data_IF_731195403079
#
_entry.id   IF_731195403079
#
_cell.length_a   1.000
_cell.length_b   1.000
_cell.length_c   1.000
_cell.angle_alpha   90.00
_cell.angle_beta   90.00
_cell.angle_gamma   90.00
#
_symmetry.space_group_name_H-M   'P 1'
#
loop_
_entity.id
_entity.type
_entity.pdbx_description
1 polymer ?
#
# COMPACT_ATOMS: atom_id res chain seq x y z
N UNK A 1 23.41 -9.77 10.26
CA UNK A 1 24.67 -11.67 9.61
C UNK A 1 25.55 -11.92 10.20
N UNK A 2 26.17 -11.75 11.14
CA UNK A 2 26.93 -12.69 11.60
C UNK A 2 26.45 -13.65 12.78
N UNK A 3 25.24 -13.00 13.67
CA UNK A 3 24.57 -13.61 13.82
C UNK A 3 23.43 -14.62 13.63
N UNK A 4 23.30 -14.68 12.16
CA UNK A 4 22.98 -15.44 11.19
C UNK A 4 23.76 -17.42 11.40
N UNK A 5 25.20 -16.66 10.76
CA UNK A 5 26.23 -17.91 10.83
C UNK A 5 26.79 -18.18 11.73
N UNK A 6 26.68 -17.97 12.25
CA UNK A 6 26.89 -18.48 14.22
C UNK A 6 25.65 -19.21 14.42
N UNK A 7 24.44 -19.38 14.45
CA UNK A 7 23.19 -19.87 14.80
C UNK A 7 23.80 -21.58 13.57
N UNK A 8 23.68 -21.22 12.54
CA UNK A 8 23.81 -22.06 11.10
C UNK A 8 24.83 -23.35 11.37
N UNK A 9 26.28 -22.85 12.23
CA UNK A 9 27.13 -23.29 12.43
C UNK A 9 26.38 -24.68 13.60
N UNK A 10 25.81 -24.33 14.08
CA UNK A 10 24.88 -25.21 15.29
C UNK A 10 23.78 -26.04 14.55
N UNK A 11 23.50 -25.22 13.69
CA UNK A 11 22.33 -25.93 12.42
C UNK A 11 22.39 -25.97 11.08
N UNK A 12 23.26 -26.97 10.52
CA UNK A 12 23.80 -26.57 9.51
C UNK A 12 22.47 -26.79 8.48
N UNK A 13 21.08 -26.85 8.39
CA UNK A 13 20.14 -27.28 7.93
C UNK A 13 19.02 -25.63 8.01
N UNK A 14 19.88 -24.91 8.61
CA UNK A 14 18.94 -23.46 8.93
C UNK A 14 19.16 -22.63 7.66
N UNK A 15 18.02 -22.92 6.97
CA UNK A 15 17.56 -21.43 5.81
C UNK A 15 17.20 -20.19 6.56
N UNK A 16 17.63 -18.95 5.65
CA UNK A 16 17.13 -17.82 6.42
C UNK A 16 16.49 -17.12 4.83
N UNK A 17 15.58 -16.08 5.26
CA UNK A 17 15.19 -14.87 4.12
C UNK A 17 14.89 -13.07 5.24
N UNK A 18 15.63 -12.64 4.81
CA UNK A 18 14.92 -11.35 5.11
C UNK A 18 14.52 -10.26 3.84
N UNK A 19 13.13 -10.04 4.61
CA UNK A 19 12.55 -8.74 3.39
C UNK A 19 12.44 -7.55 4.16
N UNK A 20 12.98 -6.51 3.42
CA UNK A 20 13.46 -5.24 3.98
C UNK A 20 12.50 -4.03 2.83
N UNK A 21 12.06 -3.24 3.72
CA UNK A 21 11.33 -2.02 3.03
C UNK A 21 12.52 -1.34 2.32
N UNK A 22 11.62 -0.80 0.92
CA UNK A 22 12.55 0.55 0.07
C UNK A 22 12.96 1.58 0.91
N UNK A 23 14.41 1.85 0.82
CA UNK A 23 14.70 2.79 1.46
C UNK A 23 15.31 3.93 0.09
N UNK A 24 15.07 3.51 -0.97
CA UNK A 24 15.46 4.45 -2.00
C UNK A 24 17.10 4.80 -2.10
N UNK A 25 17.51 3.72 -1.60
CA UNK A 25 18.98 4.08 -1.32
C UNK A 25 19.56 2.63 -2.42
N UNK A 26 19.05 2.30 -3.07
CA UNK A 26 19.18 1.41 -4.08
C UNK A 26 20.48 0.10 -4.30
N UNK A 27 19.74 -0.37 -2.66
CA UNK A 27 20.26 -1.25 -2.07
C UNK A 27 19.74 -2.89 -2.71
N UNK A 28 20.76 -3.49 -3.01
CA UNK A 28 21.11 -4.67 -4.35
C UNK A 28 20.76 -6.10 -3.36
N UNK A 29 19.45 -6.58 -4.23
CA UNK A 29 19.39 -8.27 -3.40
C UNK A 29 20.55 -8.84 -3.15
N UNK A 30 20.60 -9.78 -1.99
CA UNK A 30 21.82 -10.66 -2.03
C UNK A 30 20.97 -11.84 -2.02
N UNK A 31 21.19 -13.36 -2.93
CA UNK A 31 20.80 -14.27 -2.59
C UNK A 31 21.50 -15.54 -2.96
N UNK A 32 21.93 -16.29 -1.60
CA UNK A 32 22.33 -17.17 -1.50
C UNK A 32 21.85 -18.73 -1.00
N UNK A 33 22.05 -19.58 -1.45
CA UNK A 33 21.08 -20.58 -0.76
C UNK A 33 20.73 -20.98 0.44
N UNK A 34 21.15 -20.57 1.26
CA UNK A 34 21.00 -20.10 3.08
C UNK A 34 20.66 -19.09 3.20
N UNK A 35 21.10 -17.61 2.89
CA UNK A 35 20.70 -16.76 3.13
C UNK A 35 20.47 -16.15 1.94
N UNK A 36 18.56 -15.44 2.13
CA UNK A 36 18.36 -14.36 1.03
C UNK A 36 18.38 -13.20 1.98
N UNK A 37 18.47 -12.10 1.58
CA UNK A 37 18.48 -10.79 1.88
C UNK A 37 17.93 -9.74 0.49
N UNK A 38 17.09 -9.38 0.97
CA UNK A 38 16.16 -8.94 -0.74
C UNK A 38 15.03 -7.77 -0.16
N UNK A 39 14.79 -6.66 -0.91
CA UNK A 39 14.47 -5.51 -0.70
C UNK A 39 12.78 -5.12 -1.40
N UNK A 40 12.14 -4.38 -1.09
CA UNK A 40 11.00 -4.21 -2.17
C UNK A 40 11.23 -2.75 -2.67
N UNK A 41 11.17 -2.78 -3.86
CA UNK A 41 11.27 -1.96 -4.91
C UNK A 41 10.90 -0.20 -4.58
N UNK A 42 9.15 -0.37 -4.26
CA UNK A 42 8.79 0.63 -3.71
C UNK A 42 9.01 0.94 -2.48
N UNK A 43 8.36 1.75 -2.10
CA UNK A 43 9.45 2.01 -0.08
C UNK A 43 8.53 1.50 0.48
N UNK A 44 7.55 0.89 0.59
CA UNK A 44 7.03 0.04 1.82
C UNK A 44 5.79 -1.22 0.90
N UNK A 45 5.14 -1.95 1.60
CA UNK A 45 4.85 -3.04 1.37
C UNK A 45 3.26 -2.31 0.75
N UNK A 46 3.02 -1.38 1.62
CA UNK A 46 1.69 -0.68 1.16
C UNK A 46 1.81 0.32 0.07
N UNK A 47 3.42 0.63 -0.56
CA UNK A 47 2.72 0.76 -1.97
C UNK A 47 2.30 0.46 -2.42
N UNK A 48 2.29 -1.09 -2.56
CA UNK A 48 1.73 -1.79 -3.76
C UNK A 48 -0.23 -2.50 -3.64
N UNK A 49 -0.69 -1.52 -2.47
CA UNK A 49 -2.41 -2.23 -2.40
C UNK A 49 -2.72 -0.92 -2.26
N UNK A 50 -2.00 0.32 -1.72
CA UNK A 50 -2.37 1.56 -1.20
C UNK A 50 -3.06 2.37 -2.11
N UNK A 51 -4.44 2.31 -3.24
CA UNK A 51 -4.52 2.90 -4.10
C UNK A 51 -5.68 3.41 -3.87
N UNK A 52 -6.44 4.60 -4.28
CA UNK A 52 -7.88 5.51 -4.66
C UNK A 52 -8.86 4.35 -4.60
N UNK A 53 -9.20 3.37 -5.32
CA UNK A 53 -9.81 2.39 -5.86
C UNK A 53 -9.79 1.51 -4.99
N UNK A 54 -8.91 1.03 -4.59
CA UNK A 54 -8.92 0.11 -3.11
C UNK A 54 -9.21 0.74 -1.94
N UNK A 55 -8.87 1.87 -1.60
CA UNK A 55 -9.63 2.85 -0.54
C UNK A 55 -11.09 2.71 -0.64
N UNK A 56 -11.91 3.34 -1.81
CA UNK A 56 -12.84 3.85 -2.25
C UNK A 56 -13.70 2.42 -1.95
N UNK A 57 -12.79 1.06 -2.47
CA UNK A 57 -13.81 -0.04 -1.96
C UNK A 57 -13.92 -0.60 -0.99
N UNK A 58 -13.10 -0.57 0.06
CA UNK A 58 -12.86 -0.78 1.45
C UNK A 58 -14.22 0.33 2.16
N UNK A 59 -14.49 0.84 1.94
CA UNK A 59 -15.23 1.94 3.02
C UNK A 59 -16.70 2.17 2.22
N UNK A 60 -16.58 1.85 0.87
CA UNK A 60 -17.74 1.12 0.02
C UNK A 60 -18.99 -0.05 0.72
N UNK A 61 -17.72 -1.32 0.93
CA UNK A 61 -17.84 -2.17 1.23
C UNK A 61 -18.41 -2.07 3.08
N UNK A 62 -17.60 -0.94 3.95
CA UNK A 62 -18.15 -0.53 5.20
C UNK A 62 -19.39 0.12 5.89
N UNK A 63 -19.20 0.80 4.37
CA UNK A 63 -21.57 1.22 4.91
C UNK A 63 -22.46 0.21 4.30
N UNK A 64 -21.88 -0.60 3.18
CA UNK A 64 -23.17 -0.98 2.71
C UNK A 64 -23.31 -2.49 3.95
N UNK A 65 -22.76 -2.74 5.22
CA UNK A 65 -22.74 -3.69 5.71
C UNK A 65 -23.45 -3.18 7.03
N UNK A 66 -24.35 -1.97 6.85
CA UNK A 66 -24.89 -0.90 7.84
C UNK A 66 -26.28 -1.02 7.21
N UNK A 67 -27.43 -0.71 8.00
CA UNK A 67 -28.68 -0.48 7.52
C UNK A 67 -28.66 1.23 7.62
N UNK A 68 -27.93 1.42 6.76
CA UNK A 68 -28.18 2.93 5.96
C UNK A 68 -28.78 2.80 4.53
N UNK A 69 -29.36 4.31 4.12
CA UNK A 69 -30.31 4.59 3.34
C UNK A 69 -28.59 4.85 2.38
N UNK A 70 -29.23 4.36 1.19
CA UNK A 70 -28.54 4.70 -0.23
C UNK A 70 -28.08 6.01 -0.90
N UNK A 71 -29.06 7.17 -0.20
CA UNK A 71 -28.79 8.34 -0.96
C UNK A 71 -27.42 8.84 0.42
N UNK A 72 -27.79 8.09 2.05
CA UNK A 72 -26.51 9.02 2.65
C UNK A 72 -25.05 7.91 2.71
N UNK A 73 -25.20 6.79 1.79
CA UNK A 73 -24.07 5.99 1.58
C UNK A 73 -23.44 6.48 0.47
N UNK A 74 -24.56 6.96 -0.47
CA UNK A 74 -23.63 8.16 -1.74
C UNK A 74 -23.12 9.57 -0.97
N UNK A 75 -23.71 10.22 -0.01
CA UNK A 75 -23.03 11.25 0.42
C UNK A 75 -21.76 10.90 1.61
N UNK A 76 -21.58 9.60 1.85
CA UNK A 76 -20.09 9.42 2.58
C UNK A 76 -19.61 9.05 1.77
N UNK A 77 -19.62 8.27 0.15
CA UNK A 77 -18.48 8.20 -0.72
C UNK A 77 -18.25 9.40 -1.39
N UNK A 78 -18.98 10.25 -1.69
CA UNK A 78 -18.54 11.47 -2.29
C UNK A 78 -17.60 12.57 -1.49
N UNK A 79 -17.99 12.42 -0.15
CA UNK A 79 -16.79 12.82 1.03
C UNK A 79 -15.28 11.96 1.22
N UNK A 80 -15.64 10.99 0.81
CA UNK A 80 -14.37 9.88 0.69
C UNK A 80 -13.36 10.49 -0.41
N UNK A 81 -14.17 10.55 -1.64
CA UNK A 81 -13.71 11.37 -2.66
C UNK A 81 -12.84 12.37 -2.75
N UNK A 82 -13.53 13.30 -1.82
CA UNK A 82 -12.74 14.89 -1.61
C UNK A 82 -11.47 14.62 -0.72
N UNK A 83 -11.93 13.49 0.56
CA UNK A 83 -10.71 13.86 1.26
C UNK A 83 -9.50 12.86 0.99
N UNK A 84 -9.76 11.94 -0.53
CA UNK A 84 -8.63 11.35 -1.01
C UNK A 84 -8.17 12.35 -2.61
N UNK A 85 -8.85 13.01 -2.61
CA UNK A 85 -8.44 14.35 -3.76
C UNK A 85 -7.44 15.19 -2.66
N UNK A 86 -8.40 16.03 -1.78
CA UNK A 86 -6.69 16.78 -1.55
C UNK A 86 -5.80 16.29 -0.57
N UNK A 87 -5.64 14.73 -0.13
CA UNK A 87 -4.65 14.17 -0.02
C UNK A 87 -3.73 14.07 -0.98
N UNK A 88 -4.42 13.24 -2.14
CA UNK A 88 -3.82 13.13 -3.44
C UNK A 88 -2.62 14.82 -4.11
N UNK A 89 -3.65 15.89 -4.07
CA UNK A 89 -2.97 17.28 -4.09
C UNK A 89 -1.56 17.33 -3.18
N UNK A 90 -1.96 17.71 -1.80
CA UNK A 90 -1.00 17.63 -0.97
C UNK A 90 0.67 16.27 -0.67
N UNK A 91 -0.15 15.28 -0.43
CA UNK A 91 0.81 13.71 0.26
C UNK A 91 1.72 13.49 -1.16
N UNK A 92 0.86 13.77 -2.54
CA UNK A 92 1.29 12.92 -3.82
C UNK A 92 2.23 13.98 -4.81
N UNK A 93 1.46 15.13 -5.41
CA UNK A 93 1.55 16.24 -5.66
C UNK A 93 2.57 17.34 -5.58
N UNK A 94 2.45 17.10 -4.28
CA UNK A 94 3.19 18.29 -3.16
C UNK A 94 2.81 19.92 -3.42
N UNK A 95 1.54 20.08 -3.43
CA UNK A 95 0.75 21.04 -3.13
C UNK A 95 0.61 21.95 -4.85
N UNK A 96 0.74 21.17 -5.69
CA UNK A 96 1.09 21.91 -6.99
C UNK A 96 0.03 21.60 -7.83
N UNK A 97 -0.98 22.42 -8.24
CA UNK A 97 -2.28 22.96 -8.65
C UNK A 97 -2.39 22.38 -10.21
N UNK A 98 -1.33 23.28 -10.45
CA UNK A 98 -0.83 22.94 -11.68
C UNK A 98 -0.83 21.72 -12.38
N UNK A 99 -0.69 20.40 -11.88
CA UNK A 99 -0.12 18.78 -11.83
C UNK A 99 -1.43 18.37 -11.31
N UNK A 100 -1.78 18.97 -10.45
CA UNK A 100 -3.03 18.06 -9.64
C UNK A 100 -4.19 18.79 -10.98
N UNK A 101 -4.48 19.76 -11.45
CA UNK A 101 -5.67 20.01 -12.80
C UNK A 101 -4.98 19.49 -13.78
N UNK A 102 -4.01 18.45 -14.22
CA UNK A 102 -3.43 18.14 -15.20
C UNK A 102 -3.94 16.25 -14.89
N UNK A 103 -3.85 16.02 -13.69
CA UNK A 103 -3.95 14.79 -13.21
C UNK A 103 -6.09 14.08 -13.62
N UNK A 104 -6.55 15.56 -13.00
CA UNK A 104 -8.06 15.45 -12.77
C UNK A 104 -8.45 15.46 -14.56
N UNK A 105 -7.69 15.96 -15.38
CA UNK A 105 -8.62 15.47 -16.93
C UNK A 105 -7.96 14.08 -17.62
N UNK A 106 -6.89 13.23 -16.60
CA UNK A 106 -6.82 11.92 -17.40
C UNK A 106 -8.07 11.20 -16.85
N UNK A 107 -8.00 10.08 -18.42
CA UNK A 107 -8.79 8.84 -17.75
C UNK A 107 -8.11 8.15 -16.18
N UNK A 108 -9.30 7.59 -16.29
CA UNK A 108 -9.11 6.46 -14.62
C UNK A 108 -7.59 5.47 -14.75
N UNK A 109 -7.33 5.18 -15.96
CA UNK A 109 -6.32 4.07 -16.54
C UNK A 109 -5.22 5.22 -15.82
N UNK A 110 -4.59 6.34 -16.34
CA UNK A 110 -3.68 7.43 -16.30
C UNK A 110 -3.92 7.52 -15.23
N UNK A 111 -4.66 8.01 -14.27
CA UNK A 111 -4.79 8.46 -12.80
C UNK A 111 -4.10 7.34 -12.23
N UNK A 112 -5.11 6.46 -12.09
CA UNK A 112 -4.34 5.21 -11.67
C UNK A 112 -2.43 4.99 -11.92
N UNK A 113 -2.16 5.30 -13.02
CA UNK A 113 -0.09 5.28 -13.53
C UNK A 113 0.46 5.80 -12.50
N UNK A 114 -0.03 6.85 -13.05
CA UNK A 114 0.33 8.64 -12.53
C UNK A 114 0.24 8.61 -11.00
N UNK A 115 -0.86 8.09 -10.37
CA UNK A 115 -0.58 7.88 -9.02
C UNK A 115 0.26 7.40 -8.18
N UNK A 116 0.48 6.21 -8.72
CA UNK A 116 1.29 4.68 -8.33
C UNK A 116 3.16 5.19 -8.42
N UNK A 117 2.92 5.96 -9.92
CA UNK A 117 4.07 6.36 -10.51
C UNK A 117 4.97 7.72 -9.36
N UNK A 118 3.85 8.69 -9.05
CA UNK A 118 4.46 9.68 -7.81
C UNK A 118 4.47 9.24 -6.92
N UNK A 119 3.94 7.89 -6.42
CA UNK A 119 3.85 7.63 -5.02
C UNK A 119 5.02 6.63 -4.48
N UNK A 120 5.45 6.15 -5.56
CA UNK A 120 6.33 4.65 -5.31
C UNK A 120 7.66 5.08 -4.24
N UNK A 121 7.65 6.01 -4.61
CA UNK A 121 9.05 6.85 -3.22
C UNK A 121 8.75 7.46 -2.38
N UNK A 122 7.20 6.89 -2.19
CA UNK A 122 6.64 7.75 -1.11
C UNK A 122 6.04 6.83 0.32
N UNK A 123 5.73 7.79 1.51
CA UNK A 123 5.17 6.81 2.42
C UNK A 123 3.29 6.51 2.35
N UNK A 124 3.53 5.00 1.74
CA UNK A 124 1.39 5.56 1.41
C UNK A 124 0.86 4.72 3.09
N UNK A 125 1.45 4.43 3.87
CA UNK A 125 0.74 4.14 5.42
C UNK A 125 0.27 5.48 5.52
N UNK A 126 1.42 6.62 5.09
CA UNK A 126 1.25 7.97 5.98
C UNK A 126 0.31 8.72 4.89
N UNK A 127 0.15 8.89 3.85
CA UNK A 127 -1.67 9.27 2.84
C UNK A 127 -2.19 8.23 3.15
N UNK A 128 -2.46 7.17 3.96
CA UNK A 128 -3.56 6.62 4.43
C UNK A 128 -4.04 6.96 5.31
N UNK A 129 -3.60 7.26 6.20
CA UNK A 129 -3.65 8.17 7.76
C UNK A 129 -4.27 9.13 7.30
N UNK A 130 -3.60 10.56 6.49
CA UNK A 130 -4.50 11.53 6.46
C UNK A 130 -5.61 11.32 5.02
N UNK A 131 -5.68 10.61 4.54
CA UNK A 131 -6.97 10.21 3.90
C UNK A 131 -8.14 9.96 5.03
N UNK A 132 -7.74 8.85 5.75
CA UNK A 132 -8.72 8.35 7.04
C UNK A 132 -8.97 9.48 8.09
N UNK A 133 -8.49 9.92 8.50
CA UNK A 133 -7.99 11.60 9.10
C UNK A 133 -9.13 12.48 8.56
N UNK A 134 -8.96 13.37 7.44
CA UNK A 134 -9.80 13.92 6.97
C UNK A 134 -10.91 13.44 6.52
N UNK A 135 -11.20 12.40 5.95
CA UNK A 135 -12.41 11.61 5.84
C UNK A 135 -13.36 11.39 7.07
N UNK A 136 -12.65 11.24 8.25
CA UNK A 136 -13.45 11.37 9.85
C UNK A 136 -13.78 12.72 10.01
N UNK A 137 -12.81 13.51 10.04
CA UNK A 137 -13.44 14.89 10.12
C UNK A 137 -14.66 15.60 9.01
N UNK A 138 -14.53 15.10 7.82
CA UNK A 138 -15.51 15.58 7.00
C UNK A 138 -17.11 14.61 7.32
N UNK A 139 -16.69 13.29 8.03
CA UNK A 139 -17.92 12.65 8.45
C UNK A 139 -18.47 12.90 9.67
N UNK A 140 -17.52 13.49 10.62
CA UNK A 140 -17.83 13.78 11.85
C UNK A 140 -17.54 12.33 12.77
N UNK A 141 -16.95 11.05 11.78
CA UNK A 141 -17.21 10.05 12.30
C UNK A 141 -15.70 8.98 12.76
N UNK A 142 -15.90 8.30 14.21
CA UNK A 142 -13.94 7.86 13.99
C UNK A 142 -13.71 6.91 12.73
N UNK A 143 -12.56 7.21 12.96
CA UNK A 143 -11.23 6.94 12.03
C UNK A 143 -11.86 5.57 11.62
N UNK A 144 -12.22 5.00 9.92
CA UNK A 144 -12.45 3.35 10.26
C UNK A 144 -11.26 2.36 9.93
N UNK A 145 -9.98 2.92 10.38
CA UNK A 145 -8.83 1.90 9.87
C UNK A 145 -8.11 2.73 11.07
N UNK A 146 -6.93 1.92 11.14
CA UNK A 146 -5.80 2.24 12.08
C UNK A 146 -4.38 1.47 11.73
N UNK A 147 -3.18 2.33 11.61
CA UNK A 147 -2.48 1.67 10.56
C UNK A 147 -2.01 0.14 11.05
N UNK A 148 -2.19 -0.49 12.23
CA UNK A 148 -2.12 -1.73 12.48
C UNK A 148 -3.01 -2.85 10.96
N UNK A 149 -4.03 -2.32 10.87
CA UNK A 149 -5.09 -2.99 10.50
C UNK A 149 -5.12 -2.37 8.55
N UNK A 150 -4.41 -1.73 7.86
CA UNK A 150 -3.76 -1.30 6.53
C UNK A 150 -3.74 -2.57 5.35
N UNK A 151 -3.40 -3.73 6.05
CA UNK A 151 -3.26 -5.31 5.48
C UNK A 151 -4.85 -5.56 5.01
N UNK A 152 -5.72 -5.40 5.27
CA UNK A 152 -7.75 -5.44 5.43
C UNK A 152 -8.21 -4.94 3.79
N UNK A 153 -7.40 -3.55 3.30
CA UNK A 153 -7.55 -2.90 2.08
C UNK A 153 -6.95 -4.34 1.28
N UNK A 154 -5.85 -5.35 1.73
CA UNK A 154 -5.78 -6.05 0.54
C UNK A 154 -7.11 -6.84 -0.18
N UNK A 155 -7.89 -7.13 0.85
CA UNK A 155 -8.81 -8.05 0.32
C UNK A 155 -10.34 -7.28 -0.99
N UNK A 156 -9.84 -6.22 -1.33
CA UNK A 156 -10.45 -5.28 -1.70
C UNK A 156 -9.54 -4.63 -3.44
N UNK A 157 -8.35 -5.35 -3.24
CA UNK A 157 -7.65 -5.37 -4.44
C UNK A 157 -7.91 -6.55 -5.28
N UNK A 158 -8.54 -6.00 -7.15
CA UNK A 158 -8.52 -7.23 -7.64
C UNK A 158 -7.17 -7.87 -8.25
N UNK A 159 -6.88 -9.58 -8.29
CA UNK A 159 -5.82 -10.47 -8.14
C UNK A 159 -4.95 -10.17 -9.46
N UNK A 160 -5.62 -9.39 -10.30
CA UNK A 160 -5.05 -8.92 -12.06
C UNK A 160 -3.92 -7.53 -11.19
N UNK A 161 -4.38 -7.15 -10.39
CA UNK A 161 -3.58 -5.92 -9.82
C UNK A 161 -2.39 -6.05 -8.93
N UNK A 162 -2.35 -7.69 -8.56
CA UNK A 162 -1.28 -7.51 -7.61
C UNK A 162 -0.30 -7.49 -8.28
N UNK A 163 0.92 -6.65 -8.23
CA UNK A 163 2.13 -6.40 -8.45
C UNK A 163 3.03 -7.54 -8.89
N UNK A 164 3.52 -7.82 -10.09
CA UNK A 164 4.82 -9.34 -9.93
C UNK A 164 5.83 -9.25 -9.03
N UNK A 165 6.29 -7.86 -8.36
CA UNK A 165 7.08 -8.41 -7.38
C UNK A 165 6.62 -9.06 -6.22
N UNK A 166 5.24 -8.78 -5.93
CA UNK A 166 4.73 -9.23 -4.44
C UNK A 166 4.90 -10.63 -4.68
N UNK A 167 4.57 -11.32 -5.76
CA UNK A 167 4.83 -12.44 -6.25
C UNK A 167 5.94 -13.24 -6.21
N UNK A 168 6.87 -12.33 -7.17
CA UNK A 168 7.90 -12.71 -6.81
C UNK A 168 9.04 -12.71 -4.84
N UNK A 169 8.43 -12.24 -4.55
CA UNK A 169 9.09 -12.32 -3.21
C UNK A 169 8.11 -12.77 -1.98
N UNK A 170 6.91 -13.36 -2.41
CA UNK A 170 6.13 -14.92 -1.73
C UNK A 170 6.64 -16.11 -2.11
N UNK A 171 6.86 -16.11 -3.84
CA UNK A 171 7.63 -17.48 -3.88
C UNK A 171 8.92 -17.51 -3.69
N UNK A 172 10.37 -16.45 -3.17
CA UNK A 172 11.16 -16.13 -2.74
C UNK A 172 10.88 -16.79 -0.77
N UNK A 173 9.86 -16.28 -0.21
CA UNK A 173 9.53 -16.69 1.26
C UNK A 173 9.47 -18.24 1.34
N UNK A 174 8.40 -18.07 0.50
CA UNK A 174 8.10 -20.16 0.14
C UNK A 174 9.18 -20.99 0.09
N UNK A 175 10.20 -20.48 -1.15
CA UNK A 175 11.69 -21.43 -1.22
C UNK A 175 11.94 -21.35 0.12
N UNK A 176 12.54 -20.59 1.15
CA UNK A 176 13.32 -20.81 1.79
C UNK A 176 12.58 -21.16 3.35
N UNK A 177 11.20 -20.86 3.13
CA UNK A 177 10.31 -21.57 4.23
C UNK A 177 10.39 -22.98 4.25
N UNK A 178 10.25 -23.52 3.04
CA UNK A 178 9.67 -24.87 2.81
C UNK A 178 10.52 -25.83 3.04
N UNK A 179 11.40 -26.21 4.52
CA UNK A 179 12.33 -26.92 4.44
C UNK A 179 12.42 -27.53 6.45
#
# INVERSE_FOLDING_TARGET
>A
MQHFYAIKACLPALTGIALFDGDNKGQKNRIKPDLAIVYWKKYELENYFIQPDVIENYVRAHYEKQPLKSALIKRQMAKLKEAINQTILTDILNNDDEAYAAYVKLDNALQKQTFINNASHKKLSVFLDNVLQKFASLVQEPRLLNKGRYYELIKFMPKSAVDSEVIEKLDLLVKYLKH
#
